data_IF_848794424511
#
_entry.id   IF_848794424511
#
_cell.length_a   1.000
_cell.length_b   1.000
_cell.length_c   1.000
_cell.angle_alpha   90.00
_cell.angle_beta   90.00
_cell.angle_gamma   90.00
#
_symmetry.space_group_name_H-M   'P 1'
#
loop_
_entity.id
_entity.type
_entity.pdbx_description
1 polymer ?
#
# COMPACT_ATOMS: atom_id res chain seq x y z
N UNK A 1 -17.46 -28.50 8.90
CA UNK A 1 -15.93 -28.69 9.25
C UNK A 1 -15.21 -27.31 8.33
N UNK A 2 -15.88 -27.24 7.24
CA UNK A 2 -15.21 -26.22 6.74
C UNK A 2 -15.26 -24.84 6.77
N UNK A 3 -16.72 -24.24 6.74
CA UNK A 3 -17.02 -23.14 7.46
C UNK A 3 -16.19 -22.43 8.96
N UNK A 4 -16.78 -23.36 9.63
CA UNK A 4 -15.76 -23.06 11.06
C UNK A 4 -14.66 -22.51 11.27
N UNK A 5 -13.61 -23.44 10.23
CA UNK A 5 -11.92 -22.70 10.39
C UNK A 5 -11.57 -21.68 9.38
N UNK A 6 -12.51 -21.28 8.42
CA UNK A 6 -12.79 -20.13 7.29
C UNK A 6 -12.79 -19.12 8.38
N UNK A 7 -14.05 -18.95 9.04
CA UNK A 7 -14.54 -17.81 9.54
C UNK A 7 -13.31 -17.55 10.77
N UNK A 8 -13.23 -18.38 11.28
CA UNK A 8 -11.87 -18.76 12.60
C UNK A 8 -10.97 -17.70 11.96
N UNK A 9 -10.71 -17.95 10.84
CA UNK A 9 -8.93 -17.82 9.68
C UNK A 9 -9.08 -16.37 9.89
N UNK A 10 -10.54 -15.99 9.74
CA UNK A 10 -10.59 -14.21 8.59
C UNK A 10 -10.88 -13.28 10.36
N UNK A 11 -11.50 -13.91 11.03
CA UNK A 11 -11.89 -13.08 12.49
C UNK A 11 -11.10 -13.08 12.80
N UNK A 12 -9.58 -13.80 13.06
CA UNK A 12 -8.44 -13.68 13.96
C UNK A 12 -7.89 -12.49 13.00
N UNK A 13 -7.87 -12.65 11.53
CA UNK A 13 -6.98 -11.67 10.79
C UNK A 13 -7.37 -10.47 10.83
N UNK A 14 -8.80 -10.65 11.38
CA UNK A 14 -9.98 -8.76 11.18
C UNK A 14 -9.33 -8.13 12.68
N UNK A 15 -9.75 -9.14 13.66
CA UNK A 15 -8.99 -8.35 15.31
C UNK A 15 -7.71 -8.02 15.49
N UNK A 16 -6.57 -8.50 14.94
CA UNK A 16 -5.02 -8.44 14.90
C UNK A 16 -5.22 -6.88 13.48
N UNK A 17 -5.80 -6.90 12.40
CA UNK A 17 -5.88 -5.75 11.81
C UNK A 17 -5.81 -5.04 12.69
N UNK A 18 -7.19 -4.98 13.21
CA UNK A 18 -8.09 -3.98 13.67
C UNK A 18 -7.10 -3.30 14.79
N UNK A 19 -7.03 -4.43 15.56
CA UNK A 19 -5.50 -3.66 16.47
C UNK A 19 -4.68 -2.58 15.95
N UNK A 20 -3.94 -3.41 14.88
CA UNK A 20 -2.95 -2.76 14.22
C UNK A 20 -3.51 -1.25 13.53
N UNK A 21 -4.70 -0.77 13.39
CA UNK A 21 -4.93 0.23 12.95
C UNK A 21 -5.54 0.98 14.23
N UNK A 22 -6.04 0.94 15.42
CA UNK A 22 -5.86 1.02 16.39
C UNK A 22 -4.87 1.80 16.37
N UNK A 23 -3.81 1.06 17.00
CA UNK A 23 -2.27 1.14 17.33
C UNK A 23 -2.24 2.66 16.44
N UNK A 24 -2.10 2.35 15.04
CA UNK A 24 -1.71 3.88 14.55
C UNK A 24 -2.33 4.78 14.40
N UNK A 25 -3.78 4.09 14.62
CA UNK A 25 -4.79 6.05 14.65
C UNK A 25 -4.25 6.82 16.27
N UNK A 26 -4.23 5.98 17.24
CA UNK A 26 -3.78 6.51 18.76
C UNK A 26 -2.25 7.70 18.22
N UNK A 27 -1.40 6.44 17.53
CA UNK A 27 -0.07 7.23 17.64
C UNK A 27 -0.29 8.57 16.65
N UNK A 28 -0.86 8.57 15.65
CA UNK A 28 -1.50 9.72 14.74
C UNK A 28 -2.22 10.57 15.63
N UNK A 29 -3.35 10.71 16.48
CA UNK A 29 -4.03 11.28 17.33
C UNK A 29 -3.06 12.65 18.03
N UNK A 30 -1.62 11.78 18.94
CA UNK A 30 -0.97 11.96 19.47
C UNK A 30 0.22 12.62 19.20
N UNK A 31 0.61 12.46 17.88
CA UNK A 31 1.73 13.00 17.43
C UNK A 31 2.79 12.66 17.29
N UNK A 32 2.92 11.15 17.87
CA UNK A 32 4.32 10.24 17.87
C UNK A 32 3.94 9.38 17.26
N UNK A 33 5.57 9.22 16.84
CA UNK A 33 6.04 8.09 16.27
C UNK A 33 6.38 6.99 16.97
N UNK A 34 5.89 5.98 16.41
CA UNK A 34 6.20 4.78 17.52
C UNK A 34 8.11 4.50 17.03
N UNK A 35 8.90 4.06 18.36
CA UNK A 35 10.29 3.98 18.10
C UNK A 35 10.79 2.83 16.78
N UNK A 36 9.91 2.11 16.33
CA UNK A 36 9.98 1.00 15.22
C UNK A 36 9.84 1.53 14.22
N UNK A 37 9.66 2.82 13.80
CA UNK A 37 9.33 3.73 12.62
C UNK A 37 9.90 5.20 12.25
N UNK A 38 10.87 5.23 13.64
CA UNK A 38 11.32 6.62 13.65
C UNK A 38 12.78 6.00 12.71
N UNK A 39 12.88 6.59 11.63
CA UNK A 39 14.02 6.66 10.76
C UNK A 39 15.05 7.51 11.08
N UNK A 40 16.31 6.70 11.32
CA UNK A 40 17.56 6.97 11.82
C UNK A 40 18.73 7.09 10.93
N UNK A 41 18.75 8.09 10.75
CA UNK A 41 20.16 7.91 9.56
C UNK A 41 20.90 9.15 9.71
N UNK A 42 22.39 9.25 10.21
CA UNK A 42 23.63 10.14 9.97
C UNK A 42 23.90 10.41 8.89
N UNK A 43 24.01 11.90 8.60
CA UNK A 43 24.15 12.64 7.06
C UNK A 43 26.30 12.15 6.94
N UNK A 44 26.70 11.29 5.61
CA UNK A 44 27.59 11.02 5.78
C UNK A 44 29.13 11.64 5.14
N UNK A 45 28.59 13.16 5.44
CA UNK A 45 29.43 14.22 5.22
C UNK A 45 30.36 14.88 6.39
N UNK A 46 31.49 14.43 7.16
CA UNK A 46 32.01 14.39 7.85
C UNK A 46 32.88 16.28 8.07
N UNK A 47 32.35 17.10 6.95
CA UNK A 47 32.54 18.68 7.41
C UNK A 47 31.99 19.57 7.78
N UNK A 48 31.69 20.17 9.13
CA UNK A 48 30.86 21.12 9.18
C UNK A 48 29.25 20.39 9.63
N UNK A 49 28.89 19.47 10.48
CA UNK A 49 27.59 19.01 11.07
C UNK A 49 27.01 20.49 11.58
N UNK A 50 26.95 21.39 11.56
CA UNK A 50 26.24 22.90 11.94
C UNK A 50 25.05 22.13 12.63
N UNK A 51 24.75 22.87 13.91
CA UNK A 51 23.07 22.54 14.34
C UNK A 51 22.29 22.76 13.10
N UNK A 52 22.01 23.86 12.43
CA UNK A 52 21.34 23.70 11.99
C UNK A 52 20.86 22.88 10.68
N UNK A 53 22.38 22.40 9.92
CA UNK A 53 21.53 20.96 9.35
C UNK A 53 21.37 20.18 10.18
N UNK A 54 21.87 19.74 11.09
CA UNK A 54 21.32 18.49 11.78
C UNK A 54 19.76 18.96 12.40
N UNK A 55 19.66 19.77 12.93
CA UNK A 55 18.01 19.98 12.95
C UNK A 55 17.33 19.62 11.85
N UNK A 56 17.91 20.49 10.22
CA UNK A 56 17.31 20.15 9.21
C UNK A 56 16.92 18.60 9.07
N UNK A 57 17.86 18.01 8.89
CA UNK A 57 18.00 16.07 8.32
C UNK A 57 17.11 16.00 9.59
N UNK A 58 16.89 15.67 10.94
CA UNK A 58 15.76 15.30 11.69
C UNK A 58 14.76 15.60 11.41
N UNK A 59 14.68 16.63 10.81
CA UNK A 59 13.30 16.98 10.68
C UNK A 59 12.63 16.63 9.64
N UNK A 60 13.28 16.46 8.74
CA UNK A 60 13.15 15.44 7.34
C UNK A 60 12.73 14.19 7.77
N UNK A 61 13.75 13.58 8.24
CA UNK A 61 13.45 12.23 9.21
C UNK A 61 12.29 11.91 9.64
N UNK A 62 11.78 13.11 10.52
CA UNK A 62 11.08 12.85 11.05
C UNK A 62 9.75 12.88 10.66
N UNK A 63 9.16 14.60 9.75
CA UNK A 63 8.61 14.19 8.61
C UNK A 63 8.13 13.09 7.37
N UNK A 64 9.00 12.13 7.10
CA UNK A 64 9.26 11.12 6.48
C UNK A 64 8.69 10.25 7.44
N UNK A 65 8.71 9.57 8.39
CA UNK A 65 8.26 8.66 9.88
C UNK A 65 7.19 9.11 9.88
N UNK A 66 6.38 10.26 10.11
CA UNK A 66 4.83 10.50 9.97
C UNK A 66 4.23 10.18 8.70
N UNK A 67 5.16 10.65 7.92
CA UNK A 67 4.01 10.07 6.34
C UNK A 67 4.10 8.59 5.94
N UNK A 68 5.38 7.68 6.50
CA UNK A 68 5.24 6.30 6.49
C UNK A 68 3.99 6.09 7.35
N UNK A 69 3.90 6.37 8.52
CA UNK A 69 2.96 6.21 9.09
C UNK A 69 1.10 6.29 9.21
N UNK A 70 1.20 7.29 8.05
CA UNK A 70 -0.14 7.71 7.32
C UNK A 70 -0.41 7.00 6.51
N UNK A 71 0.99 6.52 5.67
CA UNK A 71 0.56 5.53 4.48
C UNK A 71 -0.17 3.68 4.97
N UNK A 72 0.94 3.92 6.22
CA UNK A 72 0.35 2.25 6.60
C UNK A 72 -1.09 2.08 7.41
N UNK A 73 -1.33 3.52 7.98
CA UNK A 73 -2.61 3.37 8.42
C UNK A 73 -4.12 3.15 7.11
N UNK A 74 -3.30 3.87 6.26
CA UNK A 74 -4.05 3.89 4.93
C UNK A 74 -4.07 2.73 4.38
N UNK A 75 -3.25 1.80 4.41
CA UNK A 75 -3.00 0.16 3.61
C UNK A 75 -3.74 -0.92 4.76
N UNK A 76 -3.47 -0.32 6.20
CA UNK A 76 -3.83 -1.36 7.52
C UNK A 76 -5.44 -1.30 7.38
N UNK A 77 -6.08 0.19 7.04
CA UNK A 77 -7.43 0.34 7.06
C UNK A 77 -7.77 -0.14 5.95
N UNK A 78 -7.66 -0.16 4.69
CA UNK A 78 -7.95 -0.83 3.45
C UNK A 78 -8.04 -2.52 3.52
N UNK A 79 -7.28 -2.97 4.08
CA UNK A 79 -6.88 -4.29 4.16
C UNK A 79 -8.09 -4.69 5.69
N UNK A 80 -8.36 -4.00 6.81
CA UNK A 80 -9.07 -4.60 7.73
C UNK A 80 -10.73 -4.65 6.48
N UNK A 81 -10.99 -3.51 5.88
CA UNK A 81 -11.96 -3.35 4.61
C UNK A 81 -12.18 -4.89 4.19
N UNK A 82 -11.12 -4.93 3.65
CA UNK A 82 -11.27 -6.41 2.50
C UNK A 82 -11.45 -7.62 3.29
N UNK A 83 -11.17 -7.87 4.57
CA UNK A 83 -11.32 -8.56 5.40
C UNK A 83 -12.48 -8.90 5.92
N UNK A 84 -13.03 -7.57 6.14
CA UNK A 84 -14.15 -7.63 6.74
C UNK A 84 -15.52 -8.15 5.73
N UNK A 85 -15.31 -7.68 4.03
CA UNK A 85 -15.96 -7.84 2.73
C UNK A 85 -15.79 -9.79 2.72
N UNK A 86 -14.94 -9.94 2.87
CA UNK A 86 -14.44 -11.54 2.74
C UNK A 86 -15.15 -12.24 3.77
N UNK A 87 -15.03 -11.92 5.28
CA UNK A 87 -15.31 -12.06 6.27
C UNK A 87 -17.37 -12.62 6.27
N UNK A 88 -17.85 -11.33 5.63
CA UNK A 88 -19.20 -11.16 5.15
C UNK A 88 -20.15 -12.06 4.51
N UNK A 89 -19.00 -12.48 3.33
CA UNK A 89 -19.35 -12.79 2.32
C UNK A 89 -19.56 -14.60 2.85
N UNK A 90 -18.52 -15.23 3.69
CA UNK A 90 -18.47 -16.30 4.17
C UNK A 90 -19.59 -16.73 5.40
N UNK A 91 -19.69 -15.72 6.17
CA UNK A 91 -20.89 -15.69 6.82
C UNK A 91 -22.21 -16.00 6.09
N UNK A 92 -22.32 -15.06 5.44
CA UNK A 92 -23.97 -14.99 4.33
C UNK A 92 -24.12 -16.27 3.83
N UNK A 93 -23.14 -17.12 3.50
CA UNK A 93 -22.88 -18.51 2.82
C UNK A 93 -23.46 -19.23 4.27
N UNK A 94 -22.35 -18.82 4.99
CA UNK A 94 -22.98 -20.37 6.50
C UNK A 94 -24.38 -20.38 6.71
N UNK A 95 -24.50 -18.73 6.41
CA UNK A 95 -26.07 -18.85 7.11
C UNK A 95 -27.42 -19.71 6.16
N UNK A 96 -26.68 -19.54 4.84
CA UNK A 96 -27.65 -20.18 3.75
C UNK A 96 -27.68 -21.93 4.00
N UNK A 97 -26.13 -22.60 4.04
CA UNK A 97 -26.50 -24.26 4.34
C UNK A 97 -25.90 -24.82 5.85
N UNK A 98 -26.38 -23.08 7.10
CA UNK A 98 -26.47 -24.58 8.17
C UNK A 98 -27.58 -24.16 8.93
N UNK A 99 -28.20 -25.37 9.63
CA UNK A 99 -29.31 -25.12 10.69
C UNK A 99 -28.68 -23.95 11.74
N UNK A 100 -30.02 -23.46 12.34
CA UNK A 100 -29.69 -22.55 13.48
C UNK A 100 -28.96 -22.90 14.50
N UNK A 101 -29.30 -24.26 15.03
CA UNK A 101 -28.56 -24.59 16.19
C UNK A 101 -27.00 -24.52 15.81
N UNK A 102 -26.55 -25.22 14.55
CA UNK A 102 -24.68 -25.13 13.85
C UNK A 102 -24.43 -24.24 13.71
N UNK A 103 -25.16 -22.74 13.28
CA UNK A 103 -24.56 -21.68 13.49
C UNK A 103 -24.41 -21.02 14.61
N UNK A 104 -25.23 -21.01 15.53
CA UNK A 104 -24.96 -20.75 16.98
C UNK A 104 -23.83 -20.94 17.85
N UNK A 105 -23.24 -22.44 17.63
CA UNK A 105 -22.18 -22.73 18.04
C UNK A 105 -20.78 -22.78 17.57
N UNK A 106 -21.04 -22.64 16.25
CA UNK A 106 -20.07 -21.71 15.52
C UNK A 106 -19.80 -20.21 15.91
N UNK A 107 -20.85 -19.60 16.10
CA UNK A 107 -20.69 -18.17 16.63
C UNK A 107 -20.20 -18.06 18.37
N UNK A 108 -20.66 -18.96 18.76
CA UNK A 108 -20.22 -19.04 20.40
C UNK A 108 -18.71 -18.98 20.27
N UNK A 109 -18.34 -20.16 19.80
CA UNK A 109 -16.69 -20.58 19.78
C UNK A 109 -15.87 -19.38 19.47
N UNK A 110 -16.46 -19.08 17.98
CA UNK A 110 -15.70 -18.01 17.32
C UNK A 110 -15.39 -16.88 18.61
N UNK A 111 -16.31 -16.22 19.14
CA UNK A 111 -16.47 -15.21 20.51
C UNK A 111 -15.73 -15.36 21.30
N UNK A 112 -15.79 -16.67 22.12
CA UNK A 112 -14.46 -17.14 22.74
C UNK A 112 -12.89 -16.77 22.54
N UNK A 113 -13.33 -17.35 21.75
CA UNK A 113 -11.41 -17.44 20.47
C UNK A 113 -11.07 -15.69 20.79
N UNK A 114 -12.11 -14.83 19.78
CA UNK A 114 -11.97 -13.56 19.76
C UNK A 114 -11.59 -13.18 20.76
N UNK A 115 -12.94 -13.21 21.87
CA UNK A 115 -12.15 -12.26 23.11
C UNK A 115 -11.28 -12.63 24.27
N UNK A 116 -10.45 -13.71 23.87
CA UNK A 116 -9.32 -14.48 24.26
C UNK A 116 -7.81 -13.62 23.45
N UNK A 117 -8.41 -13.59 22.18
CA UNK A 117 -7.29 -12.98 21.64
C UNK A 117 -7.03 -11.62 21.15
N UNK A 118 -8.45 -10.63 21.77
CA UNK A 118 -8.45 -9.19 22.01
C UNK A 118 -7.72 -8.97 23.20
N UNK A 119 -7.99 -10.03 24.28
CA UNK A 119 -7.13 -9.41 25.53
C UNK A 119 -6.07 -9.42 25.45
N UNK A 120 -5.16 -11.01 24.92
CA UNK A 120 -3.63 -10.80 24.44
C UNK A 120 -2.94 -9.53 24.00
N UNK A 121 -4.06 -9.08 23.17
CA UNK A 121 -3.77 -8.03 21.82
C UNK A 121 -3.51 -6.58 22.64
N UNK A 122 -4.80 -6.78 23.40
CA UNK A 122 -4.70 -5.34 24.48
C UNK A 122 -3.46 -5.16 25.54
N UNK A 123 -3.39 -6.22 25.88
CA UNK A 123 -2.22 -6.04 26.91
C UNK A 123 -0.54 -6.20 26.32
N UNK A 124 -0.72 -6.07 25.15
CA UNK A 124 0.28 -5.86 24.07
C UNK A 124 0.74 -4.66 23.69
N UNK A 125 -0.42 -3.44 23.30
CA UNK A 125 -1.24 -1.80 23.06
C UNK A 125 -0.53 -1.79 23.95
N UNK A 126 -0.72 -1.47 25.36
CA UNK A 126 -0.84 -1.04 26.91
C UNK A 126 1.03 -1.23 26.53
N UNK A 127 1.38 -2.27 26.58
CA UNK A 127 2.80 -2.71 27.25
C UNK A 127 3.46 -1.48 26.04
N UNK A 128 3.16 -1.64 24.56
CA UNK A 128 3.81 -1.13 23.61
C UNK A 128 3.77 0.53 23.43
N UNK A 129 2.26 1.29 23.72
CA UNK A 129 2.07 2.15 24.15
C UNK A 129 2.87 3.31 25.72
N UNK A 130 3.14 2.04 26.62
CA UNK A 130 4.13 3.11 28.00
C UNK A 130 5.29 2.95 27.51
N UNK A 131 6.09 2.07 26.48
CA UNK A 131 7.55 2.12 25.89
C UNK A 131 7.69 3.56 24.79
N UNK A 132 6.65 3.64 24.29
CA UNK A 132 6.93 4.70 23.57
C UNK A 132 6.59 5.86 23.87
N UNK A 133 5.87 6.37 25.26
CA UNK A 133 5.54 7.37 25.67
C UNK A 133 3.99 7.79 25.17
N UNK A 134 3.24 7.08 25.25
CA UNK A 134 1.67 7.04 24.27
C UNK A 134 0.72 7.12 25.87
N UNK A 135 0.46 8.58 25.81
CA UNK A 135 -0.74 8.60 27.49
C UNK A 135 -1.83 8.00 27.00
N UNK A 136 -1.73 6.51 28.26
CA UNK A 136 -3.07 6.07 28.01
C UNK A 136 -4.53 6.27 28.39
N UNK A 137 -4.34 7.52 28.82
CA UNK A 137 -5.59 7.98 29.60
C UNK A 137 -6.72 8.56 28.34
N UNK A 138 -6.34 8.52 27.56
CA UNK A 138 -7.30 8.88 26.04
C UNK A 138 -7.40 7.04 25.34
N UNK A 139 -6.74 6.48 26.12
CA UNK A 139 -7.12 5.03 25.20
C UNK A 139 -8.36 4.32 25.74
N UNK A 140 -8.79 4.66 27.26
CA UNK A 140 -9.53 3.77 27.80
C UNK A 140 -11.02 3.80 27.12
N UNK A 141 -11.64 5.15 26.38
CA UNK A 141 -12.54 5.62 26.20
C UNK A 141 -13.76 4.75 25.09
N UNK A 142 -13.42 4.42 23.78
CA UNK A 142 -13.72 3.90 23.09
C UNK A 142 -13.42 2.32 23.16
N UNK A 143 -13.25 1.50 24.17
CA UNK A 143 -13.46 -0.35 23.93
C UNK A 143 -14.19 -0.84 24.76
N UNK A 144 -15.83 -0.66 24.66
CA UNK A 144 -16.25 -1.92 25.48
C UNK A 144 -17.85 -1.61 25.30
N UNK A 145 -18.01 -2.50 23.99
CA UNK A 145 -18.90 -2.65 22.86
C UNK A 145 -18.35 -3.95 21.93
N UNK A 146 -18.34 -4.76 21.97
CA UNK A 146 -18.56 -5.96 20.88
C UNK A 146 -19.81 -5.61 20.93
N UNK A 147 -20.57 -4.81 20.17
CA UNK A 147 -21.85 -4.63 19.37
C UNK A 147 -21.77 -5.39 18.25
N UNK A 148 -21.88 -6.91 18.31
CA UNK A 148 -21.95 -7.69 17.49
C UNK A 148 -23.86 -7.50 16.61
N UNK A 149 -24.28 -6.51 16.40
CA UNK A 149 -25.71 -5.99 16.63
C UNK A 149 -26.07 -4.85 15.49
N UNK A 150 -26.46 -5.13 14.68
CA UNK A 150 -27.48 -4.02 13.64
C UNK A 150 -26.82 -3.07 12.64
N UNK A 151 -26.55 -3.53 11.43
CA UNK A 151 -26.59 -3.19 10.52
C UNK A 151 -27.84 -2.23 10.31
N UNK A 152 -27.78 -0.76 10.73
CA UNK A 152 -28.71 0.14 10.34
C UNK A 152 -28.07 0.87 9.02
N UNK A 153 -28.95 0.56 7.67
CA UNK A 153 -28.67 1.28 6.62
C UNK A 153 -28.78 2.80 6.18
N UNK A 154 -27.82 3.45 7.17
CA UNK A 154 -28.19 4.78 6.77
C UNK A 154 -27.26 5.33 5.32
N UNK A 155 -27.55 5.45 4.57
CA UNK A 155 -26.68 5.51 3.55
C UNK A 155 -26.44 7.51 3.33
N UNK A 156 -25.19 8.17 2.94
CA UNK A 156 -24.86 8.90 2.59
C UNK A 156 -24.06 8.86 1.09
N UNK A 157 -24.23 9.53 0.14
CA UNK A 157 -23.98 9.28 -1.23
C UNK A 157 -22.64 10.72 -1.06
N UNK A 158 -21.21 10.61 -1.20
CA UNK A 158 -20.87 11.84 -2.37
C UNK A 158 -19.72 10.97 -3.13
N UNK A 159 -19.92 10.51 -4.29
CA UNK A 159 -18.69 10.23 -5.30
C UNK A 159 -19.00 11.36 -6.00
N UNK A 160 -17.70 11.93 -6.84
CA UNK A 160 -17.63 12.89 -7.54
C UNK A 160 -16.48 12.42 -8.58
N UNK A 161 -15.96 11.69 -9.12
CA UNK A 161 -15.74 11.45 -10.38
C UNK A 161 -16.23 11.05 -10.92
N UNK A 162 -16.51 12.25 -12.11
CA UNK A 162 -16.98 12.21 -13.49
C UNK A 162 -17.21 11.24 -14.44
N UNK A 163 -17.77 10.39 -14.78
CA UNK A 163 -17.56 9.24 -15.72
C UNK A 163 -17.22 9.85 -16.76
N UNK A 164 -16.09 9.14 -17.11
CA UNK A 164 -15.04 9.64 -18.34
C UNK A 164 -16.11 8.24 -19.05
N UNK A 165 -16.80 8.23 -20.32
CA UNK A 165 -17.51 7.49 -21.06
C UNK A 165 -17.09 6.78 -22.28
N UNK A 166 -15.97 7.12 -22.45
CA UNK A 166 -14.73 6.45 -23.04
C UNK A 166 -14.08 4.96 -22.88
N UNK A 167 -14.42 3.91 -23.49
CA UNK A 167 -14.06 2.40 -23.39
C UNK A 167 -12.74 2.90 -23.90
N UNK A 168 -11.56 2.19 -22.47
CA UNK A 168 -10.08 2.22 -23.16
C UNK A 168 -10.16 0.53 -23.59
N UNK A 169 -9.36 0.41 -25.03
CA UNK A 169 -9.25 -1.43 -25.35
C UNK A 169 -7.75 -1.07 -24.94
N UNK A 170 -7.40 -2.37 -24.55
CA UNK A 170 -6.05 -2.39 -24.02
C UNK A 170 -5.36 -3.87 -25.31
N UNK A 171 -4.18 -3.25 -25.59
CA UNK A 171 -3.57 -3.57 -27.16
C UNK A 171 -2.06 -4.31 -26.54
N UNK A 172 -1.73 -5.68 -27.16
CA UNK A 172 -0.58 -6.38 -27.02
C UNK A 172 0.31 -5.86 -28.27
N UNK A 173 1.05 -4.88 -28.23
CA UNK A 173 2.36 -4.97 -29.38
C UNK A 173 2.93 -6.57 -29.50
N UNK A 174 3.13 -6.74 -31.50
CA UNK A 174 4.36 -7.61 -31.59
C UNK A 174 5.28 -7.53 -30.85
N UNK A 175 6.28 -8.91 -30.70
CA UNK A 175 8.01 -8.76 -30.51
C UNK A 175 8.20 -8.33 -31.66
N UNK A 176 8.97 -7.07 -31.40
CA UNK A 176 10.18 -7.15 -32.47
C UNK A 176 11.17 -7.50 -32.30
N UNK A 177 12.28 -8.17 -33.16
CA UNK A 177 13.24 -8.97 -33.19
C UNK A 177 14.51 -8.38 -33.53
N UNK A 178 14.40 -7.19 -32.79
CA UNK A 178 15.88 -6.74 -32.97
C UNK A 178 16.39 -5.77 -31.52
N UNK A 179 17.93 -5.32 -31.60
CA UNK A 179 18.32 -4.74 -30.45
C UNK A 179 17.34 -3.92 -29.89
N UNK A 180 17.03 -3.91 -28.37
CA UNK A 180 16.21 -2.88 -27.96
C UNK A 180 16.51 -1.55 -27.83
N UNK A 181 17.93 -1.68 -27.53
CA UNK A 181 18.54 -0.21 -27.24
C UNK A 181 18.80 0.62 -28.55
N UNK A 182 18.10 0.09 -29.42
CA UNK A 182 18.41 0.50 -30.73
C UNK A 182 17.73 1.90 -30.94
N UNK A 183 17.82 3.17 -31.37
CA UNK A 183 17.00 3.96 -31.95
C UNK A 183 15.76 3.48 -32.67
N UNK A 184 16.23 2.95 -33.98
CA UNK A 184 15.17 2.40 -35.05
C UNK A 184 14.11 1.52 -34.54
N UNK A 185 14.40 0.55 -33.42
CA UNK A 185 13.87 -0.30 -32.89
C UNK A 185 12.82 0.43 -32.05
N UNK A 186 12.96 1.08 -31.09
CA UNK A 186 12.27 1.77 -29.99
C UNK A 186 11.48 2.95 -31.25
N UNK A 187 11.61 3.50 -32.12
CA UNK A 187 10.64 4.41 -33.52
C UNK A 187 9.68 3.19 -33.68
N UNK A 188 10.75 1.92 -34.48
CA UNK A 188 9.31 1.12 -34.62
C UNK A 188 8.13 0.71 -34.11
N UNK A 189 8.72 0.62 -32.70
CA UNK A 189 7.87 0.22 -31.75
C UNK A 189 6.85 0.80 -31.51
N UNK A 190 7.17 2.38 -31.43
CA UNK A 190 6.21 3.81 -30.78
C UNK A 190 5.29 3.75 -31.90
N UNK A 191 5.92 3.68 -33.12
CA UNK A 191 4.67 3.58 -34.78
C UNK A 191 3.68 2.29 -34.85
N UNK A 192 4.07 1.33 -34.33
CA UNK A 192 3.76 0.11 -34.20
C UNK A 192 2.20 0.50 -33.48
N UNK A 193 2.55 0.91 -32.10
CA UNK A 193 1.58 1.05 -30.87
C UNK A 193 0.99 2.13 -31.12
N UNK A 194 1.19 3.48 -31.80
CA UNK A 194 0.22 4.37 -32.37
C UNK A 194 -0.97 3.89 -33.82
N UNK A 195 -0.07 3.09 -34.40
CA UNK A 195 -1.01 2.20 -35.70
C UNK A 195 -2.46 1.51 -34.86
N UNK A 196 -1.65 0.54 -34.03
CA UNK A 196 -2.38 -0.29 -33.30
C UNK A 196 -3.39 0.71 -32.56
N UNK A 197 -3.58 1.92 -32.09
CA UNK A 197 -4.44 2.53 -30.95
C UNK A 197 -5.41 3.23 -32.36
N UNK A 198 -4.80 3.51 -32.79
CA UNK A 198 -5.78 4.53 -34.33
C UNK A 198 -6.93 3.35 -34.95
N UNK A 199 -6.33 1.71 -34.82
CA UNK A 199 -6.92 0.51 -35.46
C UNK A 199 -8.09 0.58 -34.47
N UNK A 200 -8.04 0.62 -33.17
CA UNK A 200 -8.61 0.52 -32.00
C UNK A 200 -9.67 1.92 -31.98
N UNK A 201 -9.95 2.81 -33.12
CA UNK A 201 -10.73 4.19 -32.53
C UNK A 201 -10.31 4.65 -31.29
N UNK A 202 -8.76 4.59 -30.60
CA UNK A 202 -8.66 5.34 -29.86
C UNK A 202 -7.27 6.38 -30.55
N UNK A 203 -7.50 7.69 -29.76
CA UNK A 203 -6.46 8.45 -29.77
C UNK A 203 -5.07 8.63 -29.41
N UNK A 204 -5.46 8.69 -28.07
CA UNK A 204 -4.00 8.40 -27.28
C UNK A 204 -3.71 6.93 -26.72
N UNK A 205 -2.05 6.75 -27.03
CA UNK A 205 -1.72 5.53 -26.63
C UNK A 205 -0.81 5.74 -25.58
N UNK A 206 -0.64 4.59 -24.28
CA UNK A 206 0.20 4.76 -23.00
C UNK A 206 1.10 3.74 -23.66
N UNK A 207 2.37 4.27 -23.55
CA UNK A 207 3.31 3.74 -23.77
C UNK A 207 4.49 3.65 -22.43
N UNK A 208 4.26 2.35 -22.26
CA UNK A 208 5.56 1.88 -20.68
C UNK A 208 7.27 1.26 -21.25
N UNK A 209 8.02 2.44 -21.15
CA UNK A 209 9.60 1.90 -21.73
C UNK A 209 10.27 1.82 -19.84
N UNK A 210 11.34 0.50 -19.85
CA UNK A 210 12.58 0.60 -19.20
C UNK A 210 13.35 2.00 -19.16
N UNK A 211 14.01 2.43 -17.91
CA UNK A 211 14.77 3.94 -17.86
C UNK A 211 15.37 4.41 -19.06
N UNK A 212 16.29 3.05 -19.85
CA UNK A 212 17.11 3.35 -20.92
C UNK A 212 16.07 3.72 -22.01
N UNK A 213 15.31 3.25 -22.33
CA UNK A 213 14.52 3.25 -23.49
C UNK A 213 13.49 4.17 -23.84
N UNK A 214 12.99 4.50 -22.15
CA UNK A 214 12.45 5.67 -22.07
C UNK A 214 13.00 7.47 -22.51
N UNK A 215 14.13 7.24 -22.17
CA UNK A 215 15.25 7.99 -22.25
C UNK A 215 15.08 8.43 -23.64
N UNK A 216 15.38 6.75 -24.87
CA UNK A 216 15.29 7.32 -26.13
C UNK A 216 13.75 7.17 -26.81
N UNK A 217 12.89 7.01 -25.87
CA UNK A 217 11.25 7.43 -26.49
C UNK A 217 11.48 8.38 -26.55
N UNK A 218 11.32 9.32 -25.12
CA UNK A 218 11.28 11.01 -25.35
C UNK A 218 11.94 12.11 -26.01
N UNK A 219 12.90 11.49 -26.02
CA UNK A 219 13.83 11.92 -27.28
C UNK A 219 13.70 11.85 -28.85
N UNK A 220 13.15 10.59 -29.35
CA UNK A 220 12.20 10.04 -30.42
C UNK A 220 11.04 11.02 -30.93
N UNK A 221 10.22 11.00 -29.75
CA UNK A 221 9.03 11.98 -29.51
C UNK A 221 9.33 13.77 -29.96
N UNK A 222 10.48 14.25 -28.76
CA UNK A 222 11.28 15.65 -29.31
C UNK A 222 11.58 15.83 -30.51
N UNK A 223 12.32 14.66 -31.09
CA UNK A 223 12.75 15.01 -32.58
C UNK A 223 11.55 14.67 -33.44
N UNK A 224 10.15 14.13 -33.65
CA UNK A 224 9.08 14.10 -34.64
C UNK A 224 7.78 14.55 -33.53
N UNK A 225 7.98 15.43 -32.98
CA UNK A 225 6.43 15.84 -32.17
C UNK A 225 4.98 15.67 -33.20
N UNK A 226 5.03 16.04 -34.32
CA UNK A 226 4.41 16.07 -35.42
C UNK A 226 3.62 14.61 -35.61
N UNK A 227 4.63 13.43 -35.40
CA UNK A 227 4.28 11.98 -35.40
C UNK A 227 3.71 11.69 -34.16
N UNK A 228 4.41 11.83 -32.81
CA UNK A 228 4.15 11.03 -32.16
C UNK A 228 3.23 12.56 -30.67
N UNK A 229 2.70 13.40 -31.29
CA UNK A 229 1.90 13.85 -30.53
C UNK A 229 0.87 13.38 -29.50
N UNK A 230 0.55 11.98 -30.00
CA UNK A 230 -0.83 11.13 -29.22
C UNK A 230 -0.01 10.30 -27.85
N UNK A 231 1.16 9.72 -28.10
CA UNK A 231 1.57 8.45 -27.15
C UNK A 231 1.94 9.67 -25.71
N UNK A 232 1.51 9.02 -25.14
CA UNK A 232 2.00 9.27 -23.81
C UNK A 232 2.88 8.47 -23.20
N UNK A 233 4.25 8.28 -23.07
CA UNK A 233 5.69 7.80 -22.81
C UNK A 233 5.43 8.35 -21.22
N UNK A 234 5.66 6.37 -20.59
CA UNK A 234 5.42 6.37 -19.30
C UNK A 234 7.06 5.51 -18.71
N UNK A 235 7.59 6.13 -17.68
CA UNK A 235 8.49 5.42 -17.09
C UNK A 235 8.21 3.90 -16.76
N UNK A 236 8.48 3.07 -16.61
CA UNK A 236 7.90 1.88 -16.07
C UNK A 236 7.59 1.38 -14.78
N UNK A 237 6.68 1.52 -14.08
CA UNK A 237 6.83 1.76 -12.95
C UNK A 237 7.37 0.22 -12.18
N UNK A 238 7.84 -0.63 -12.90
CA UNK A 238 8.78 -1.98 -11.96
C UNK A 238 9.70 -1.22 -12.09
N UNK A 239 10.83 -0.48 -12.80
CA UNK A 239 11.96 0.24 -12.37
C UNK A 239 12.32 0.98 -11.53
N UNK A 240 11.01 1.94 -11.81
CA UNK A 240 10.58 2.98 -10.62
C UNK A 240 10.81 2.43 -9.09
N UNK A 241 10.42 1.53 -8.77
CA UNK A 241 10.24 0.77 -7.91
C UNK A 241 11.57 0.06 -7.51
N UNK A 242 12.30 -0.76 -8.81
CA UNK A 242 13.45 -1.77 -8.18
C UNK A 242 14.92 -0.41 -7.91
N UNK A 243 14.93 0.70 -8.95
CA UNK A 243 15.77 2.13 -9.05
C UNK A 243 15.69 2.54 -7.51
N UNK A 244 14.18 2.72 -7.08
CA UNK A 244 14.12 3.20 -5.77
C UNK A 244 14.55 1.98 -4.91
N UNK A 245 14.19 0.97 -4.98
CA UNK A 245 14.90 -0.08 -3.87
C UNK A 245 16.61 -0.20 -4.36
N UNK A 246 17.19 -0.33 -5.01
CA UNK A 246 18.54 -0.61 -5.76
C UNK A 246 19.05 0.94 -4.78
N UNK A 247 18.57 2.24 -4.99
CA UNK A 247 19.29 3.15 -3.84
C UNK A 247 18.95 3.27 -2.48
N UNK A 248 17.69 2.34 -2.13
CA UNK A 248 17.78 2.42 -0.78
C UNK A 248 18.98 1.09 -0.60
N UNK A 249 19.09 -0.12 -1.52
CA UNK A 249 19.87 -1.09 -1.09
C UNK A 249 21.38 -0.62 -1.37
N UNK A 250 21.54 0.27 -2.20
CA UNK A 250 23.13 1.42 -2.42
C UNK A 250 23.70 2.16 -0.77
N UNK A 251 22.42 2.70 -0.81
CA UNK A 251 22.39 3.75 0.32
C UNK A 251 22.63 2.75 2.02
N UNK A 252 22.12 1.74 2.04
CA UNK A 252 22.64 0.84 3.06
C UNK A 252 23.67 -0.02 2.84
N UNK A 253 24.08 -0.48 1.35
CA UNK A 253 25.44 -0.82 1.27
C UNK A 253 26.86 -0.14 1.83
N UNK A 254 26.45 1.03 1.28
CA UNK A 254 28.03 2.10 0.79
C UNK A 254 27.63 2.62 2.25
N UNK A 255 26.20 2.20 3.36
CA UNK A 255 26.49 2.55 4.73
C UNK A 255 26.73 1.52 5.87
N UNK A 256 27.28 0.49 5.13
CA UNK A 256 27.93 -0.74 5.81
C UNK A 256 27.44 -1.69 6.43
N UNK A 257 25.68 -1.84 5.37
CA UNK A 257 25.47 -3.03 5.81
C UNK A 257 26.19 -3.90 4.96
N UNK A 258 26.04 -4.54 4.09
CA UNK A 258 27.55 -5.24 3.50
C UNK A 258 28.46 -6.09 4.38
N UNK A 259 29.12 -5.10 5.53
CA UNK A 259 30.06 -5.56 6.27
C UNK A 259 29.63 -5.75 7.61
N UNK A 260 28.30 -5.66 7.58
CA UNK A 260 27.44 -6.19 9.32
C UNK A 260 27.04 -7.70 8.82
N UNK A 261 26.76 -8.03 7.75
CA UNK A 261 25.83 -9.79 7.31
C UNK A 261 26.92 -10.35 6.48
N UNK A 262 28.21 -10.28 6.67
CA UNK A 262 29.44 -10.73 6.05
C UNK A 262 30.02 -11.96 7.36
N UNK A 263 29.41 -11.38 8.78
CA UNK A 263 30.04 -12.61 10.02
C UNK A 263 29.00 -13.44 9.77
#
# INVERSE_FOLDING_TARGET
MSFFKKLRALSLKIVKTEHHVSNLKTYLSQGIVPMGLILKASPLTTGAKSIRFMDRWNNILHSSSVKLMDLLHAEASHKHLNLQRSYNNIYNKSCQELSGPELLTINERLHDILRIESRKLHKKQVNKFKRDGVLLDTVVREQTTLTLNRTIITGHHRKTCVYCTTLSIVLYASIVDSKQSDVFTVYATMEMCVEMCLNAGQHNSVQTFDQQLYTIAEQTKWYRPLEFDSPIIRFGGFHTKACFIASLGKFWGDGGLADILVD
#
